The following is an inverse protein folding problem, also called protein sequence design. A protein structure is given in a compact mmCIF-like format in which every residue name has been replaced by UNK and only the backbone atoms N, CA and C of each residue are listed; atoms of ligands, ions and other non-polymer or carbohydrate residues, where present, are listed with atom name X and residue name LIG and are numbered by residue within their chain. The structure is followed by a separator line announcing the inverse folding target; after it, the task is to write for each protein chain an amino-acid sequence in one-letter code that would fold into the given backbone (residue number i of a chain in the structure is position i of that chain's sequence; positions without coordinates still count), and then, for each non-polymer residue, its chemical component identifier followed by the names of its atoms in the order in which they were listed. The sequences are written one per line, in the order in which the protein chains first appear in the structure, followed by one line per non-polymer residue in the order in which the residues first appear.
data_IF_149176116344
#
_entry.id   IF_149176116344
#
_cell.length_a   1.000
_cell.length_b   1.000
_cell.length_c   1.000
_cell.angle_alpha   90.00
_cell.angle_beta   90.00
_cell.angle_gamma   90.00
#
_symmetry.space_group_name_H-M   'P 1'
#
loop_
_entity.id
_entity.type
_entity.pdbx_description
1 polymer ?
#
# COMPACT_ATOMS: atom_id res chain seq x y z
N UNK A 1 -6.07 6.87 -5.62
CA UNK A 1 -6.10 7.05 -3.74
C UNK A 1 -6.14 8.32 -3.65
N UNK A 2 -6.94 8.75 -2.72
CA UNK A 2 -7.16 9.98 -2.33
C UNK A 2 -6.18 10.41 -1.24
N UNK A 3 -5.67 11.41 -0.97
CA UNK A 3 -4.72 11.62 0.12
C UNK A 3 -5.81 11.93 1.06
N UNK A 4 -5.32 11.71 2.68
CA UNK A 4 -6.32 12.28 3.72
C UNK A 4 -5.65 12.70 3.94
N UNK A 5 -6.19 13.66 3.78
CA UNK A 5 -5.86 15.48 4.76
C UNK A 5 -5.40 14.88 6.23
N UNK A 6 -4.36 16.03 6.79
CA UNK A 6 -4.24 15.91 8.36
C UNK A 6 -5.46 16.59 9.29
N UNK A 7 -6.10 15.95 9.47
CA UNK A 7 -7.07 17.09 10.50
C UNK A 7 -6.77 17.46 11.70
N UNK A 8 -6.63 18.26 11.51
CA UNK A 8 -5.38 19.07 12.78
C UNK A 8 -6.84 19.04 13.84
N UNK A 9 -6.82 18.06 14.93
CA UNK A 9 -7.91 18.16 15.88
C UNK A 9 -7.68 18.95 17.16
N UNK A 10 -8.48 20.11 17.45
CA UNK A 10 -8.57 20.61 17.85
C UNK A 10 -9.88 20.51 19.10
N UNK A 11 -9.88 19.28 20.14
CA UNK A 11 -10.38 18.56 21.31
C UNK A 11 -11.06 19.90 21.88
N UNK A 12 -12.08 20.60 22.50
CA UNK A 12 -12.38 21.47 23.12
C UNK A 12 -13.53 20.33 24.15
N UNK A 13 -12.66 19.89 25.27
CA UNK A 13 -13.48 19.13 26.46
C UNK A 13 -13.69 19.95 27.34
N UNK A 14 -15.11 19.76 27.41
CA UNK A 14 -16.03 20.18 28.66
C UNK A 14 -16.08 19.56 29.45
N UNK A 15 -14.81 19.64 30.46
CA UNK A 15 -14.90 18.69 32.10
C UNK A 15 -15.93 19.16 33.13
N UNK A 16 -17.00 18.90 33.19
CA UNK A 16 -17.59 18.53 34.49
C UNK A 16 -17.81 17.42 35.08
N UNK A 17 -17.40 17.08 36.35
CA UNK A 17 -17.91 16.38 37.10
C UNK A 17 -16.88 15.14 37.99
N UNK A 18 -16.92 15.35 38.93
CA UNK A 18 -16.36 14.44 39.84
C UNK A 18 -15.79 12.67 39.28
N UNK A 19 -14.07 12.80 39.81
CA UNK A 19 -13.60 11.80 40.69
C UNK A 19 -14.01 10.26 40.87
N UNK A 20 -14.10 9.47 38.99
CA UNK A 20 -14.28 8.52 38.96
C UNK A 20 -13.25 7.85 37.71
N UNK A 21 -11.92 7.36 37.73
CA UNK A 21 -11.29 7.42 36.35
C UNK A 21 -11.88 6.04 35.51
N UNK A 22 -13.09 6.99 34.75
CA UNK A 22 -13.68 5.88 33.62
C UNK A 22 -13.06 6.04 32.85
N UNK A 23 -12.67 4.55 32.48
CA UNK A 23 -11.99 4.05 30.85
C UNK A 23 -12.79 5.09 30.09
N UNK A 24 -12.08 6.18 29.35
CA UNK A 24 -12.77 6.80 28.47
C UNK A 24 -13.54 6.06 27.55
N UNK A 25 -14.77 6.38 27.57
CA UNK A 25 -16.34 5.76 26.69
C UNK A 25 -15.35 6.84 24.84
N UNK A 26 -15.46 6.35 24.19
CA UNK A 26 -15.74 6.71 22.83
C UNK A 26 -15.66 8.48 22.59
N UNK A 27 -13.66 8.75 22.66
CA UNK A 27 -14.14 10.42 22.23
C UNK A 27 -14.36 9.79 20.72
N UNK A 28 -15.21 10.80 20.42
CA UNK A 28 -15.55 11.17 19.41
C UNK A 28 -14.90 12.10 18.72
N UNK A 29 -14.61 11.94 17.42
CA UNK A 29 -14.18 12.78 16.60
C UNK A 29 -14.98 13.92 15.66
N UNK A 30 -14.44 14.83 15.29
CA UNK A 30 -15.12 15.71 14.79
C UNK A 30 -15.79 14.99 13.14
N UNK A 31 -15.17 14.40 12.58
CA UNK A 31 -15.32 13.43 11.12
C UNK A 31 -16.35 12.50 11.52
N UNK A 32 -16.89 12.48 12.72
CA UNK A 32 -17.90 11.23 13.25
C UNK A 32 -17.25 9.94 14.15
N UNK A 33 -15.98 10.01 13.71
CA UNK A 33 -15.30 8.42 14.04
C UNK A 33 -15.36 8.64 15.76
N UNK A 34 -15.29 7.16 16.19
CA UNK A 34 -15.64 6.71 17.80
C UNK A 34 -13.84 6.35 18.19
N UNK A 35 -13.25 6.95 18.74
CA UNK A 35 -12.22 6.50 19.08
C UNK A 35 -12.05 5.74 20.60
N UNK A 36 -11.09 4.89 20.84
CA UNK A 36 -10.93 4.06 22.10
C UNK A 36 -9.77 3.84 22.00
N UNK A 37 -8.92 4.25 23.28
CA UNK A 37 -7.35 4.27 23.48
C UNK A 37 -7.23 5.48 24.11
N UNK A 38 -5.39 5.34 23.90
CA UNK A 38 -5.04 6.82 25.38
C UNK A 38 -5.06 7.82 24.47
N UNK A 39 -5.59 9.00 25.28
CA UNK A 39 -5.26 10.42 25.07
C UNK A 39 -3.96 11.02 25.78
N UNK A 40 -3.35 11.91 25.20
CA UNK A 40 -2.41 12.86 25.69
C UNK A 40 -2.15 14.61 25.62
N UNK A 41 -3.07 14.83 26.47
CA UNK A 41 -2.91 16.16 26.08
C UNK A 41 -4.31 16.30 25.39
N UNK A 42 -5.56 15.66 25.26
CA UNK A 42 -6.51 15.80 24.04
C UNK A 42 -5.49 15.16 22.91
N UNK A 43 -5.10 14.48 22.55
CA UNK A 43 -4.38 14.10 21.60
C UNK A 43 -4.41 12.28 21.51
N UNK A 44 -4.72 12.08 20.28
CA UNK A 44 -4.63 10.50 19.98
C UNK A 44 -3.68 10.00 20.49
N UNK A 45 -2.83 9.18 21.39
CA UNK A 45 -1.67 8.81 21.30
C UNK A 45 -1.53 6.55 21.99
N UNK A 46 -0.69 6.45 21.55
CA UNK A 46 -0.66 4.76 22.21
C UNK A 46 -0.79 3.85 21.17
N UNK A 47 -1.98 2.72 21.84
CA UNK A 47 -3.05 1.77 21.01
C UNK A 47 -4.43 2.56 21.11
N UNK A 48 -4.88 2.11 19.95
CA UNK A 48 -6.20 2.74 19.82
C UNK A 48 -7.17 2.22 18.69
N UNK A 49 -8.02 2.74 18.46
CA UNK A 49 -8.99 2.46 17.67
C UNK A 49 -9.73 3.11 17.17
N UNK A 50 -9.85 3.45 16.12
CA UNK A 50 -11.24 4.26 15.15
C UNK A 50 -12.24 3.48 14.58
N UNK A 51 -13.05 3.57 14.79
CA UNK A 51 -14.16 3.18 14.02
C UNK A 51 -15.13 4.23 12.98
N UNK A 52 -15.04 4.73 12.62
CA UNK A 52 -15.59 5.52 11.19
C UNK A 52 -17.09 5.66 10.91
N UNK A 53 -18.25 6.77 10.46
CA UNK A 53 -19.93 5.82 10.17
C UNK A 53 -20.15 5.42 9.15
N UNK A 54 -18.88 5.75 8.01
CA UNK A 54 -19.12 4.96 6.78
C UNK A 54 -18.66 3.68 6.73
N UNK A 55 -18.38 2.83 7.95
CA UNK A 55 -17.79 1.64 8.24
C UNK A 55 -16.48 1.12 8.14
N UNK A 56 -15.40 2.13 7.91
CA UNK A 56 -14.06 1.62 7.73
C UNK A 56 -13.79 1.98 9.23
N UNK A 57 -12.37 1.66 9.31
CA UNK A 57 -12.12 1.86 10.75
C UNK A 57 -10.20 1.88 10.81
N UNK A 58 -9.68 2.32 11.73
CA UNK A 58 -8.08 1.64 11.91
C UNK A 58 -8.36 1.11 13.34
N UNK A 59 -7.12 -0.03 13.45
CA UNK A 59 -7.11 -0.46 14.91
C UNK A 59 -4.79 -0.25 15.00
N UNK A 60 -4.31 0.72 15.91
CA UNK A 60 -2.90 0.58 15.80
C UNK A 60 -2.35 1.75 17.03
N UNK A 61 -1.42 1.94 16.51
CA UNK A 61 -0.61 3.20 17.28
C UNK A 61 -0.61 4.51 16.74
N UNK A 62 -0.70 5.07 17.74
CA UNK A 62 -1.31 6.71 17.49
C UNK A 62 -0.25 7.52 17.65
N UNK A 63 0.21 8.38 16.98
CA UNK A 63 1.43 9.56 17.78
C UNK A 63 0.77 11.05 17.52
N UNK A 64 0.68 12.01 17.99
CA UNK A 64 -0.20 13.39 18.25
C UNK A 64 -1.71 13.09 17.48
N UNK A 65 -1.98 12.24 17.45
CA UNK A 65 -3.44 12.18 16.77
C UNK A 65 -3.23 11.58 15.18
N UNK A 66 -2.25 11.20 14.82
CA UNK A 66 -2.48 10.74 13.38
C UNK A 66 -1.72 8.98 13.68
N UNK A 67 -2.30 8.20 12.87
CA UNK A 67 -2.05 7.01 12.84
C UNK A 67 -0.82 6.94 12.13
N UNK A 68 0.41 6.04 12.99
CA UNK A 68 2.08 5.72 13.42
C UNK A 68 2.03 4.34 13.72
N UNK A 69 3.30 3.73 13.28
CA UNK A 69 3.87 2.61 13.75
C UNK A 69 3.10 1.63 13.34
N UNK A 70 3.11 0.25 13.97
CA UNK A 70 1.74 -0.98 13.42
C UNK A 70 0.63 -0.69 13.47
N UNK A 71 -0.14 -0.72 12.55
CA UNK A 71 -1.49 -0.98 12.38
C UNK A 71 -2.06 -1.56 11.09
N UNK A 72 -3.46 -1.65 11.56
CA UNK A 72 -4.07 -2.25 10.61
C UNK A 72 -5.21 -1.26 10.14
N UNK A 73 -5.68 -0.71 9.02
CA UNK A 73 -6.64 -0.27 8.47
C UNK A 73 -7.62 -1.28 7.25
N UNK A 74 -8.78 -0.42 7.73
CA UNK A 74 -10.14 -1.27 6.97
C UNK A 74 -10.91 0.05 6.28
N UNK A 75 -10.73 -0.36 5.03
CA UNK A 75 -11.44 0.51 3.97
C UNK A 75 -13.30 0.29 4.08
N UNK A 76 -14.21 1.26 3.68
CA UNK A 76 -15.86 0.76 3.50
C UNK A 76 -15.62 0.08 2.32
N UNK A 77 -14.74 0.46 1.66
CA UNK A 77 -15.02 -0.54 -0.14
C UNK A 77 -14.62 -1.73 -0.01
N UNK A 78 -13.74 -2.03 1.26
CA UNK A 78 -13.33 -3.88 1.41
C UNK A 78 -11.77 -3.64 1.44
N UNK A 79 -10.96 -2.59 1.13
CA UNK A 79 -9.74 -2.80 1.34
C UNK A 79 -9.15 -2.63 2.50
N UNK A 80 -8.44 -3.62 2.85
CA UNK A 80 -7.56 -3.77 4.24
C UNK A 80 -5.78 -3.86 4.30
N UNK A 81 -5.50 -2.96 4.96
CA UNK A 81 -3.96 -2.49 4.75
C UNK A 81 -3.60 -3.03 6.19
N UNK A 82 -2.61 -3.83 6.09
CA UNK A 82 -1.41 -4.29 7.85
C UNK A 82 0.06 -3.55 7.63
N UNK A 83 0.10 -2.96 8.10
CA UNK A 83 1.40 -2.61 7.79
C UNK A 83 2.15 -1.63 8.84
N UNK A 84 2.91 -0.84 8.62
CA UNK A 84 3.54 0.42 8.96
C UNK A 84 2.65 1.90 8.53
N UNK A 85 2.56 2.75 9.52
CA UNK A 85 2.11 3.86 8.98
C UNK A 85 2.87 4.97 10.03
N UNK A 86 3.29 6.24 8.67
CA UNK A 86 3.82 7.61 9.04
C UNK A 86 3.03 8.81 9.17
N UNK A 87 2.43 9.95 10.05
CA UNK A 87 1.70 10.66 9.73
C UNK A 87 0.44 10.23 9.34
N UNK A 88 -0.18 9.24 9.33
CA UNK A 88 -1.56 8.89 9.07
C UNK A 88 -1.49 8.32 7.21
N UNK A 89 -0.40 7.60 6.81
CA UNK A 89 -0.24 7.39 5.35
C UNK A 89 0.81 6.21 5.22
N UNK A 90 -0.03 4.98 4.79
CA UNK A 90 0.99 3.59 4.83
C UNK A 90 2.40 4.11 4.42
N UNK A 91 3.66 3.54 5.07
CA UNK A 91 4.68 3.43 4.99
C UNK A 91 5.21 2.18 5.59
N UNK A 92 6.55 2.52 5.07
CA UNK A 92 7.76 1.10 5.67
C UNK A 92 7.23 -0.23 4.55
N UNK A 93 7.43 -1.40 5.69
CA UNK A 93 6.42 -2.61 5.22
C UNK A 93 5.19 -2.90 5.11
N UNK A 94 4.41 -3.59 4.10
CA UNK A 94 2.89 -3.77 4.95
C UNK A 94 2.43 -4.46 3.37
N UNK A 95 0.96 -4.59 3.71
CA UNK A 95 0.20 -5.46 2.75
C UNK A 95 -1.05 -5.05 2.49
N UNK A 96 -1.34 -4.78 1.33
CA UNK A 96 -3.02 -4.05 1.18
C UNK A 96 -3.31 -4.90 -0.10
N UNK A 97 -4.63 -5.49 0.73
CA UNK A 97 -5.16 -6.62 0.27
C UNK A 97 -7.04 -5.60 -0.71
N UNK A 98 -7.52 -5.51 -1.68
CA UNK A 98 -8.99 -5.12 -2.19
C UNK A 98 -9.67 -6.06 -2.30
N UNK A 99 -10.46 -5.96 -3.43
CA UNK A 99 -11.87 -7.47 -3.40
C UNK A 99 -10.53 -8.09 -4.63
N UNK A 100 -10.12 -8.14 -5.41
CA UNK A 100 -9.41 -7.92 -6.71
C UNK A 100 -7.82 -8.24 -6.90
N UNK A 101 -7.29 -7.62 -6.24
CA UNK A 101 -5.76 -7.75 -6.13
C UNK A 101 -4.97 -7.59 -4.24
N UNK A 102 -3.65 -7.80 -4.14
CA UNK A 102 -3.17 -8.13 -3.16
C UNK A 102 -1.59 -7.45 -3.48
N UNK A 103 -0.92 -6.69 -2.77
CA UNK A 103 0.33 -5.81 -2.63
C UNK A 103 0.86 -6.28 -1.31
N UNK A 104 2.27 -6.57 -1.48
CA UNK A 104 3.00 -6.93 0.31
C UNK A 104 4.34 -6.75 -0.66
N UNK A 105 4.95 -5.67 0.23
CA UNK A 105 6.21 -4.32 -0.36
C UNK A 105 6.07 -3.66 0.64
N UNK A 106 7.40 -2.65 -0.18
CA UNK A 106 7.51 -1.02 0.60
C UNK A 106 6.21 -0.01 0.34
N UNK A 107 6.04 0.93 0.89
CA UNK A 107 5.20 1.72 1.10
C UNK A 107 6.02 3.04 1.57
N UNK A 108 6.00 4.63 0.49
CA UNK A 108 6.61 5.48 0.93
C UNK A 108 5.15 6.76 0.57
N UNK A 109 4.43 7.25 1.80
CA UNK A 109 4.34 8.36 2.08
C UNK A 109 2.38 7.93 0.91
N UNK A 110 2.30 6.69 1.91
CA UNK A 110 1.07 5.86 1.10
C UNK A 110 1.11 5.34 -0.48
N UNK A 111 2.45 4.93 -1.05
CA UNK A 111 2.45 4.57 -2.24
C UNK A 111 3.72 3.69 -2.25
N UNK A 112 3.42 3.29 -2.93
CA UNK A 112 4.32 1.60 -3.36
C UNK A 112 5.24 1.86 -3.95
N UNK A 113 6.68 1.69 -3.13
CA UNK A 113 7.92 2.58 -3.09
C UNK A 113 8.68 1.10 -2.63
N UNK A 114 10.08 0.71 -3.41
CA UNK A 114 10.92 0.02 -2.79
C UNK A 114 10.57 -1.76 -3.05
N UNK A 115 10.98 -2.80 -2.76
CA UNK A 115 10.37 -4.26 -3.40
C UNK A 115 9.22 -4.60 -2.72
N UNK A 116 8.62 -5.73 -3.76
CA UNK A 116 7.41 -5.74 -3.26
C UNK A 116 6.89 -7.02 -4.97
N UNK A 117 5.68 -7.34 -3.81
CA UNK A 117 4.95 -8.29 -4.97
C UNK A 117 3.78 -7.81 -4.95
N UNK A 118 3.01 -7.40 -6.20
CA UNK A 118 1.47 -7.23 -7.03
C UNK A 118 0.98 -8.23 -7.66
N UNK A 119 -0.22 -8.84 -7.02
CA UNK A 119 -1.44 -9.57 -7.72
C UNK A 119 -2.56 -9.46 -7.75
N UNK A 120 -2.94 -9.19 -9.12
CA UNK A 120 -4.24 -8.90 -9.93
C UNK A 120 -4.56 -10.11 -10.68
N UNK A 121 -5.85 -10.14 -11.40
CA UNK A 121 -6.38 -10.69 -12.18
C UNK A 121 -5.48 -10.73 -13.33
N UNK A 122 -4.90 -12.04 -13.36
CA UNK A 122 -4.63 -12.29 -15.14
C UNK A 122 -2.79 -11.68 -15.02
N UNK A 123 -2.35 -11.39 -13.68
CA UNK A 123 -0.55 -11.02 -13.48
C UNK A 123 -0.59 -11.17 -12.43
N UNK A 124 0.80 -11.72 -12.12
CA UNK A 124 1.72 -10.96 -11.21
C UNK A 124 2.87 -10.50 -11.51
N UNK A 125 3.40 -9.52 -10.44
CA UNK A 125 4.46 -8.88 -10.95
C UNK A 125 5.40 -9.21 -9.35
N UNK A 126 6.73 -9.11 -9.59
CA UNK A 126 7.83 -9.31 -8.30
C UNK A 126 8.80 -8.35 -8.60
N UNK A 127 9.06 -7.54 -7.94
CA UNK A 127 10.41 -6.42 -8.26
C UNK A 127 10.09 -5.17 -7.49
N UNK A 128 10.89 -4.05 -8.12
CA UNK A 128 11.01 -2.72 -7.34
C UNK A 128 9.94 -2.02 -8.05
N UNK A 129 9.28 -0.91 -7.12
CA UNK A 129 7.76 0.10 -7.01
C UNK A 129 8.75 1.43 -7.06
N UNK A 130 8.19 2.23 -7.61
CA UNK A 130 8.75 3.77 -7.27
C UNK A 130 6.95 4.69 -7.37
N UNK A 131 6.86 4.90 -6.44
CA UNK A 131 5.64 6.10 -7.12
C UNK A 131 4.18 5.57 -7.18
N UNK A 132 4.28 4.10 -6.98
CA UNK A 132 2.67 3.24 -7.39
C UNK A 132 3.53 2.51 -8.75
N UNK A 133 4.96 2.67 -9.79
CA UNK A 133 4.96 2.21 -10.73
C UNK A 133 5.72 1.41 -10.94
N UNK A 134 5.98 0.36 -11.42
CA UNK A 134 7.43 -1.04 -11.31
C UNK A 134 8.58 0.03 -12.01
N UNK A 135 9.50 -0.33 -11.52
CA UNK A 135 10.73 0.24 -11.34
C UNK A 135 11.93 -0.92 -11.48
N UNK A 136 13.05 -0.23 -11.81
CA UNK A 136 14.17 -1.10 -11.55
C UNK A 136 14.63 -2.45 -12.14
N UNK A 137 14.40 -3.52 -11.41
CA UNK A 137 14.69 -4.70 -11.32
C UNK A 137 13.52 -5.54 -11.06
N UNK A 138 12.63 -6.10 -11.98
CA UNK A 138 11.42 -7.45 -12.32
C UNK A 138 11.11 -7.65 -12.80
N UNK A 139 10.14 -9.01 -12.13
CA UNK A 139 9.88 -9.73 -13.06
C UNK A 139 8.23 -10.08 -13.28
N UNK A 140 7.45 -9.90 -14.31
CA UNK A 140 6.23 -9.76 -14.82
C UNK A 140 5.87 -11.19 -15.35
N UNK A 141 4.44 -12.26 -14.85
CA UNK A 141 4.26 -13.40 -15.36
C UNK A 141 2.63 -13.06 -15.84
N UNK A 142 2.19 -12.88 -16.72
CA UNK A 142 0.82 -13.34 -17.11
C UNK A 142 0.04 -14.55 -17.08
N UNK A 143 -1.30 -14.88 -16.99
CA UNK A 143 -2.06 -16.39 -16.54
C UNK A 143 -1.64 -16.95 -18.24
N UNK A 144 -1.61 -16.30 -19.16
CA UNK A 144 -1.11 -16.87 -20.54
C UNK A 144 -0.34 -17.25 -20.61
N UNK A 145 0.26 -17.41 -19.69
CA UNK A 145 2.15 -17.99 -19.57
C UNK A 145 3.22 -16.79 -20.26
N UNK A 146 2.56 -15.89 -20.88
CA UNK A 146 3.89 -14.90 -21.10
C UNK A 146 4.36 -14.37 -20.16
N UNK A 147 5.69 -13.79 -20.12
CA UNK A 147 6.51 -13.43 -19.10
C UNK A 147 7.40 -12.65 -19.34
N UNK A 148 7.76 -11.57 -18.60
CA UNK A 148 9.13 -10.71 -18.73
C UNK A 148 9.95 -10.30 -17.74
N UNK A 149 11.05 -10.54 -17.57
CA UNK A 149 11.83 -10.30 -16.56
C UNK A 149 13.22 -9.02 -17.19
N UNK A 150 13.53 -8.57 -16.14
CA UNK A 150 14.19 -7.34 -16.46
C UNK A 150 14.09 -5.51 -16.13
N UNK A 151 14.33 -4.97 -16.84
CA UNK A 151 14.58 -3.73 -16.57
C UNK A 151 13.62 -3.03 -16.49
N UNK A 152 12.88 -2.25 -15.76
CA UNK A 152 10.96 -1.39 -15.87
C UNK A 152 11.85 0.22 -15.43
N UNK A 153 11.30 1.05 -16.47
CA UNK A 153 11.02 2.32 -16.09
C UNK A 153 9.32 2.97 -16.74
N UNK A 154 8.90 3.52 -15.30
CA UNK A 154 7.80 4.23 -15.42
C UNK A 154 5.97 3.49 -15.99
N UNK A 155 6.44 2.09 -15.30
CA UNK A 155 5.26 0.69 -15.36
C UNK A 155 5.77 0.05 -16.31
N UNK A 156 6.80 0.14 -17.23
CA UNK A 156 7.12 -0.39 -18.45
C UNK A 156 8.11 -1.56 -18.62
N UNK A 157 8.58 -2.66 -19.13
CA UNK A 157 10.00 -2.83 -19.49
C UNK A 157 10.42 -1.93 -21.04
N UNK A 158 11.52 -1.57 -19.40
CA UNK A 158 12.83 -0.39 -20.36
C UNK A 158 14.07 -0.66 -19.70
N UNK A 159 15.12 -0.90 -21.28
CA UNK A 159 16.33 -1.16 -20.56
C UNK A 159 16.62 -2.45 -20.98
N UNK A 160 17.49 -3.87 -20.50
CA UNK A 160 17.88 -5.14 -20.89
C UNK A 160 16.74 -6.07 -20.05
N UNK A 161 16.50 -6.77 -20.76
CA UNK A 161 15.23 -7.74 -20.63
C UNK A 161 15.35 -9.15 -21.08
N UNK A 162 14.22 -10.35 -21.38
CA UNK A 162 13.93 -11.05 -21.52
C UNK A 162 12.10 -11.22 -21.55
N UNK A 163 11.62 -11.42 -22.41
CA UNK A 163 10.83 -11.85 -22.69
C UNK A 163 10.39 -13.40 -23.49
N UNK A 164 9.71 -13.82 -22.53
CA UNK A 164 8.91 -15.21 -23.21
C UNK A 164 7.38 -15.31 -23.07
N UNK A 165 6.73 -15.02 -24.90
CA UNK A 165 5.57 -15.71 -24.96
C UNK A 165 4.86 -16.74 -24.44
N UNK A 166 3.31 -17.04 -24.79
CA UNK A 166 2.47 -18.08 -24.14
C UNK A 166 3.06 -19.14 -24.79
N UNK A 167 3.68 -19.19 -26.10
CA UNK A 167 4.09 -20.50 -26.93
C UNK A 167 5.34 -21.08 -26.33
N UNK A 168 6.29 -20.05 -25.07
CA UNK A 168 7.37 -20.68 -24.71
C UNK A 168 8.58 -20.43 -25.74
N UNK A 169 8.39 -19.28 -26.72
CA UNK A 169 9.44 -18.82 -26.98
C UNK A 169 10.01 -17.45 -26.35
N UNK A 170 11.50 -17.47 -26.78
CA UNK A 170 12.09 -15.90 -26.05
C UNK A 170 12.71 -15.49 -27.31
N UNK A 171 12.81 -13.77 -26.19
CA UNK A 171 13.43 -12.84 -27.17
C UNK A 171 14.17 -12.55 -26.20
N UNK A 172 15.54 -11.95 -26.10
CA UNK A 172 16.18 -11.14 -25.31
C UNK A 172 17.04 -9.88 -25.67
N UNK A 173 17.02 -8.93 -25.45
CA UNK A 173 17.49 -7.54 -25.47
C UNK A 173 17.46 -6.51 -24.89
N UNK A 174 17.42 -4.91 -25.68
CA UNK A 174 17.06 -3.90 -25.30
C UNK A 174 15.69 -3.17 -25.67
N UNK A 175 14.67 -3.11 -24.35
CA UNK A 175 13.30 -2.82 -24.34
C UNK A 175 13.42 -1.29 -24.32
N UNK A 176 12.33 -0.40 -25.29
CA UNK A 176 12.01 0.88 -24.90
C UNK A 176 10.08 0.98 -24.74
N UNK A 177 10.24 1.54 -23.87
CA UNK A 177 8.63 1.36 -23.25
C UNK A 177 7.66 -0.18 -23.70
N UNK A 178 8.48 -1.27 -23.39
CA UNK A 178 7.12 -2.45 -23.53
C UNK A 178 8.02 -3.34 -24.63
N UNK A 179 8.51 -2.28 -25.81
CA UNK A 179 9.07 -3.14 -27.15
C UNK A 179 10.47 -3.23 -27.38
N UNK A 180 10.42 -4.20 -27.84
CA UNK A 180 12.04 -5.04 -28.13
C UNK A 180 12.79 -3.59 -29.18
N UNK A 181 13.87 -2.88 -29.00
CA UNK A 181 14.38 -2.12 -29.68
C UNK A 181 15.76 -2.96 -30.33
N UNK A 182 16.49 -2.41 -31.45
CA UNK A 182 18.04 -3.31 -31.77
C UNK A 182 17.91 -4.61 -32.20
N UNK A 183 19.10 -4.79 -31.98
CA UNK A 183 19.75 -5.96 -32.16
C UNK A 183 19.21 -6.86 -30.45
N UNK A 184 18.64 -8.02 -31.03
CA UNK A 184 18.03 -9.24 -30.10
C UNK A 184 18.62 -10.44 -30.24
N UNK A 185 18.33 -11.58 -29.06
CA UNK A 185 17.95 -12.92 -29.76
C UNK A 185 16.95 -13.40 -29.61
N UNK A 186 16.86 -14.50 -30.47
CA UNK A 186 15.51 -15.19 -30.10
C UNK A 186 16.04 -16.79 -30.06
N UNK A 187 14.80 -17.82 -29.03
CA UNK A 187 15.02 -18.80 -28.98
C UNK A 187 13.85 -19.15 -29.06
N UNK A 188 13.25 -19.92 -30.26
CA UNK A 188 12.13 -20.82 -30.02
C UNK A 188 12.04 -22.00 -29.62
N UNK A 189 10.71 -22.02 -28.68
CA UNK A 189 10.27 -23.49 -27.97
C UNK A 189 10.77 -24.34 -28.62
N UNK A 190 10.42 -24.44 -29.57
CA UNK A 190 10.57 -26.01 -30.85
C UNK A 190 12.72 -26.35 -30.66
N UNK A 191 13.44 -25.77 -30.69
CA UNK A 191 14.52 -25.30 -30.55
C UNK A 191 15.31 -24.93 -31.95
#
# INVERSE_FOLDING_TARGET
MRPFAPLLLTLLLTACGDGESLLPPDARLPDGGRYRGDLVAGLLQGQGRIDYPNGSWYAGQFDKGLWHGQGEWHGSDGEVYRGQFEQGLFHGQGTLTTRDSSYSGGFKLGRRDGEGTLKEPGMLYRGEFKADQYAGLGRLELDDGSQYQGQFARGKPNGEGQRGDASGNQFSGHFVDGQLEGNGTFNSADG
#
